data_IF_646589556237
#
_entry.id   IF_646589556237
#
_cell.length_a   1.000
_cell.length_b   1.000
_cell.length_c   1.000
_cell.angle_alpha   90.00
_cell.angle_beta   90.00
_cell.angle_gamma   90.00
#
_symmetry.space_group_name_H-M   'P 1'
#
loop_
_entity.id
_entity.type
_entity.pdbx_description
1 polymer ?
#
# COMPACT_ATOMS: atom_id res chain seq x y z
N UNK A 1 -9.46 -1.63 -15.23
CA UNK A 1 -9.56 -2.47 -16.34
C UNK A 1 -7.95 -3.17 -16.30
N UNK A 2 -7.95 -4.49 -16.26
CA UNK A 2 -6.96 -4.95 -16.63
C UNK A 2 -5.92 -4.95 -17.99
N UNK A 3 -4.62 -4.43 -17.73
CA UNK A 3 -3.81 -4.08 -18.44
C UNK A 3 -3.10 -5.45 -19.55
N UNK A 4 -3.40 -5.38 -21.05
CA UNK A 4 -2.99 -6.67 -21.39
C UNK A 4 -1.33 -6.48 -21.83
N UNK A 5 -1.02 -5.21 -21.74
CA UNK A 5 0.65 -5.25 -21.91
C UNK A 5 0.99 -4.29 -20.93
N UNK A 6 1.51 -4.69 -19.79
CA UNK A 6 2.12 -3.72 -18.64
C UNK A 6 3.44 -3.50 -18.99
N UNK A 7 3.79 -2.00 -18.81
CA UNK A 7 5.42 -2.01 -18.88
C UNK A 7 6.31 -1.88 -17.67
N UNK A 8 6.94 -2.89 -17.82
CA UNK A 8 7.98 -2.63 -16.66
C UNK A 8 8.75 -1.37 -16.52
N UNK A 9 9.14 -1.27 -15.15
CA UNK A 9 9.47 -0.13 -14.91
C UNK A 9 10.64 0.07 -14.01
N UNK A 10 12.33 0.70 -14.14
CA UNK A 10 13.07 0.51 -13.57
C UNK A 10 13.00 1.35 -12.02
N UNK A 11 14.29 1.20 -11.08
CA UNK A 11 14.13 2.09 -10.12
C UNK A 11 14.53 3.26 -10.55
N UNK A 12 15.37 3.54 -11.83
CA UNK A 12 15.74 4.26 -12.54
C UNK A 12 14.94 5.42 -12.83
N UNK A 13 14.03 4.69 -13.71
CA UNK A 13 12.77 5.58 -14.34
C UNK A 13 11.63 5.84 -13.76
N UNK A 14 11.26 5.34 -12.18
CA UNK A 14 10.64 5.96 -11.61
C UNK A 14 11.12 6.88 -10.59
N UNK A 15 12.67 7.28 -11.00
CA UNK A 15 13.18 8.09 -10.21
C UNK A 15 13.21 9.11 -10.77
N UNK A 16 13.05 9.21 -12.35
CA UNK A 16 12.91 10.27 -13.37
C UNK A 16 11.20 10.54 -13.17
N UNK A 17 10.46 9.76 -13.54
CA UNK A 17 9.33 10.02 -13.32
C UNK A 17 8.75 10.82 -12.34
N UNK A 18 8.96 10.38 -10.75
CA UNK A 18 8.79 11.24 -9.69
C UNK A 18 9.80 12.29 -9.27
N UNK A 19 10.66 12.79 -10.58
CA UNK A 19 11.11 13.75 -10.52
C UNK A 19 10.32 15.21 -10.79
N UNK A 20 10.07 14.81 -12.17
CA UNK A 20 8.64 15.06 -12.71
C UNK A 20 6.84 15.72 -12.24
N UNK A 21 6.76 14.35 -11.38
CA UNK A 21 5.63 15.06 -10.51
C UNK A 21 6.10 16.09 -9.18
N UNK A 22 7.34 15.97 -8.75
CA UNK A 22 7.61 16.73 -7.69
C UNK A 22 7.00 17.94 -7.58
N UNK A 23 6.10 18.11 -6.50
CA UNK A 23 5.03 19.05 -5.59
C UNK A 23 3.76 19.40 -6.27
N UNK A 24 3.56 18.68 -7.28
CA UNK A 24 2.00 18.19 -7.40
C UNK A 24 1.69 16.98 -6.95
N UNK A 25 1.94 16.26 -6.28
CA UNK A 25 1.70 15.02 -5.36
C UNK A 25 2.06 14.94 -4.14
N UNK A 26 1.21 14.73 -2.97
CA UNK A 26 1.13 15.51 -1.91
C UNK A 26 0.64 13.94 -0.95
N UNK A 27 0.55 12.59 -0.98
CA UNK A 27 0.06 11.75 -0.39
C UNK A 27 0.51 10.33 -1.40
N UNK A 28 0.32 8.84 -0.79
CA UNK A 28 0.68 7.22 -1.49
C UNK A 28 -0.28 6.72 -1.20
N UNK A 29 -1.04 6.34 -1.27
CA UNK A 29 -1.92 5.12 -1.35
C UNK A 29 -1.03 3.38 -1.33
N UNK A 30 -1.47 2.85 -0.67
CA UNK A 30 -1.26 1.55 -1.05
C UNK A 30 -2.11 0.40 -0.91
N UNK A 31 -2.41 -0.41 -2.26
CA UNK A 31 -3.59 -1.05 -2.44
C UNK A 31 -3.04 -2.40 -2.71
N UNK A 32 -4.21 -3.76 -2.70
CA UNK A 32 -4.09 -4.77 -3.62
C UNK A 32 -4.49 -4.60 -4.37
N UNK A 33 -4.48 -5.37 -5.75
CA UNK A 33 -5.71 -5.57 -6.71
C UNK A 33 -6.87 -6.47 -6.61
N UNK A 34 -6.85 -7.29 -5.27
CA UNK A 34 -7.48 -8.00 -4.97
C UNK A 34 -8.10 -9.30 -6.54
N UNK A 35 -6.98 -9.49 -6.89
CA UNK A 35 -7.13 -10.14 -8.54
C UNK A 35 -6.08 -11.16 -8.37
N UNK A 36 -5.69 -11.77 -9.36
CA UNK A 36 -4.81 -12.90 -9.45
C UNK A 36 -3.20 -12.21 -9.73
N UNK A 37 -2.60 -13.18 -9.29
CA UNK A 37 -0.72 -12.29 -9.41
C UNK A 37 -0.74 -12.33 -11.09
N UNK A 38 -0.08 -11.37 -11.64
CA UNK A 38 0.20 -10.80 -13.00
C UNK A 38 -0.69 -10.25 -13.43
N UNK A 39 -1.77 -9.89 -12.39
CA UNK A 39 -3.31 -9.08 -13.15
C UNK A 39 -2.79 -7.62 -12.58
N UNK A 40 -1.74 -6.77 -13.60
CA UNK A 40 -2.20 -5.40 -13.12
C UNK A 40 -3.54 -4.38 -13.74
N UNK A 41 -3.85 -4.19 -13.37
CA UNK A 41 -5.27 -2.81 -13.29
C UNK A 41 -4.84 -1.35 -13.59
N UNK A 42 -5.30 -0.87 -14.21
CA UNK A 42 -5.40 0.85 -15.06
C UNK A 42 -6.01 1.82 -13.71
N UNK A 43 -6.43 0.99 -12.79
CA UNK A 43 -6.73 1.68 -11.44
C UNK A 43 -5.53 2.35 -10.55
N UNK A 44 -4.74 1.93 -10.66
CA UNK A 44 -3.47 2.44 -9.99
C UNK A 44 -2.16 3.14 -10.72
N UNK A 45 -1.19 3.84 -10.33
CA UNK A 45 -0.34 4.17 -11.12
C UNK A 45 0.92 3.33 -11.47
N UNK A 46 1.06 2.47 -10.26
CA UNK A 46 1.91 1.48 -9.95
C UNK A 46 1.28 -0.11 -10.20
N UNK A 47 2.03 -0.89 -10.55
CA UNK A 47 1.84 -2.18 -9.58
C UNK A 47 2.94 -2.98 -9.72
N UNK A 48 2.77 -4.10 -8.79
CA UNK A 48 4.02 -5.00 -8.33
C UNK A 48 3.47 -6.03 -8.03
N UNK A 49 4.43 -7.24 -8.99
CA UNK A 49 4.12 -8.77 -9.28
C UNK A 49 4.44 -9.58 -8.06
N UNK A 50 3.92 -10.80 -8.22
CA UNK A 50 4.43 -11.76 -7.12
C UNK A 50 5.77 -11.81 -7.07
N UNK A 51 6.71 -11.74 -8.29
CA UNK A 51 8.11 -11.75 -7.95
C UNK A 51 9.06 -10.22 -7.83
N UNK A 52 8.16 -9.16 -7.61
CA UNK A 52 8.74 -8.06 -7.10
C UNK A 52 9.18 -7.58 -8.80
N UNK A 53 8.28 -7.86 -9.58
CA UNK A 53 8.13 -7.29 -10.67
C UNK A 53 7.73 -5.82 -10.89
N UNK A 54 8.01 -4.41 -11.14
CA UNK A 54 7.13 -3.09 -10.77
C UNK A 54 6.43 -2.94 -12.40
N UNK A 55 5.40 -2.78 -12.38
CA UNK A 55 4.93 -1.96 -13.81
C UNK A 55 4.41 -0.66 -13.71
N UNK A 56 4.49 0.01 -14.39
CA UNK A 56 3.73 1.77 -15.04
C UNK A 56 2.33 1.74 -15.85
N UNK A 57 1.50 2.16 -15.13
CA UNK A 57 0.13 2.35 -15.98
C UNK A 57 0.16 3.63 -16.54
N UNK A 58 1.19 4.50 -16.18
CA UNK A 58 0.86 5.74 -16.31
C UNK A 58 2.25 6.42 -16.96
N UNK A 59 2.27 7.13 -17.55
CA UNK A 59 3.50 7.88 -18.34
C UNK A 59 3.40 9.49 -17.10
N UNK A 60 2.77 9.70 -16.60
CA UNK A 60 2.81 10.80 -15.38
C UNK A 60 2.13 10.29 -14.05
N UNK A 61 3.04 10.31 -13.24
CA UNK A 61 2.36 9.99 -11.98
C UNK A 61 1.37 10.87 -11.76
N UNK A 62 1.27 11.76 -12.00
CA UNK A 62 -0.18 13.39 -11.60
C UNK A 62 -1.29 12.74 -12.43
N UNK A 63 -1.56 11.80 -13.41
CA UNK A 63 -2.47 11.44 -13.65
C UNK A 63 -3.11 10.93 -12.71
N UNK A 64 -4.84 11.14 -13.04
CA UNK A 64 -5.91 11.11 -11.67
C UNK A 64 -6.58 9.25 -12.08
N UNK A 65 -5.76 8.45 -11.46
CA UNK A 65 -6.40 7.46 -11.33
C UNK A 65 -7.69 6.99 -9.81
N UNK A 66 -8.10 6.28 -10.36
CA UNK A 66 -9.45 5.76 -9.40
C UNK A 66 -9.28 4.22 -8.64
N UNK A 67 -8.30 5.16 -7.89
CA UNK A 67 -7.82 4.11 -6.79
C UNK A 67 -8.40 4.11 -5.13
N UNK A 68 -8.74 5.59 -4.69
CA UNK A 68 -9.14 5.95 -2.98
C UNK A 68 -10.24 6.44 -3.31
N UNK A 69 -11.38 6.05 -2.72
CA UNK A 69 -12.49 7.16 -2.49
C UNK A 69 -12.40 8.09 -2.33
N UNK A 70 -12.87 9.61 -2.76
CA UNK A 70 -12.41 10.85 -2.41
C UNK A 70 -11.14 11.29 -2.16
N UNK A 71 -9.87 10.71 -2.45
CA UNK A 71 -8.78 10.89 -2.76
C UNK A 71 -7.63 10.90 -3.69
N UNK A 72 -8.17 10.79 -5.01
CA UNK A 72 -7.33 10.57 -5.99
C UNK A 72 -7.20 11.69 -6.69
N UNK A 73 -6.94 12.85 -6.25
CA UNK A 73 -5.90 14.30 -6.90
C UNK A 73 -4.89 14.07 -5.94
N UNK A 74 -4.07 14.17 -7.29
CA UNK A 74 -2.80 14.75 -6.11
C UNK A 74 -1.78 13.51 -5.62
N UNK A 75 -2.25 12.09 -6.08
CA UNK A 75 -2.05 10.98 -5.18
C UNK A 75 -1.54 10.21 -6.08
N UNK A 76 -0.41 9.31 -5.33
CA UNK A 76 -0.25 8.03 -6.28
C UNK A 76 -0.93 6.72 -5.35
N UNK A 77 -1.31 5.73 -6.56
CA UNK A 77 -2.04 4.89 -5.69
C UNK A 77 -0.92 3.69 -6.58
N UNK A 78 -0.51 2.66 -5.89
CA UNK A 78 0.64 1.93 -5.74
C UNK A 78 -0.23 -0.24 -5.05
N UNK A 79 -0.57 -0.73 -6.27
CA UNK A 79 -0.98 -1.93 -5.91
C UNK A 79 -0.16 -3.14 -5.56
N UNK A 80 -0.40 -4.14 -4.83
CA UNK A 80 -0.02 -5.50 -4.77
C UNK A 80 -0.94 -6.07 -6.07
N UNK A 81 -0.09 -6.98 -6.87
CA UNK A 81 -0.99 -8.34 -7.61
C UNK A 81 -1.11 -9.41 -6.84
N UNK A 82 -2.12 -9.46 -5.71
CA UNK A 82 -2.61 -10.07 -5.17
C UNK A 82 -3.32 -9.86 -4.68
N UNK A 83 -4.08 -11.06 -3.62
CA UNK A 83 -5.74 -11.32 -2.97
C UNK A 83 -6.46 -11.89 -3.65
N UNK A 84 -6.27 -12.39 -4.73
CA UNK A 84 -7.49 -13.36 -4.79
C UNK A 84 -8.36 -14.25 -4.26
N UNK A 85 -9.67 -14.39 -4.18
CA UNK A 85 -10.30 -15.16 -2.71
C UNK A 85 -10.00 -14.36 -1.60
N UNK A 86 -9.28 -13.40 -1.43
CA UNK A 86 -8.47 -13.11 0.07
C UNK A 86 -10.17 -13.05 1.07
N UNK A 87 -10.26 -13.06 2.13
CA UNK A 87 -11.30 -13.11 3.25
C UNK A 87 -11.06 -11.79 4.26
N UNK A 88 -12.00 -11.32 4.95
CA UNK A 88 -12.00 -10.92 6.24
C UNK A 88 -13.16 -10.95 7.25
N UNK A 89 -13.02 -11.74 8.02
CA UNK A 89 -13.71 -11.60 9.11
C UNK A 89 -13.40 -10.93 10.37
N UNK A 90 -14.10 -10.09 10.81
CA UNK A 90 -14.04 -9.19 12.53
C UNK A 90 -14.78 -10.59 12.82
N UNK A 91 -14.37 -10.49 14.76
CA UNK A 91 -15.24 -10.53 15.35
C UNK A 91 -16.03 -9.82 15.75
N UNK A 92 -17.16 -10.34 16.63
CA UNK A 92 -18.36 -9.73 16.89
C UNK A 92 -18.24 -8.75 17.97
N UNK A 93 -17.08 -8.72 18.25
CA UNK A 93 -16.66 -7.48 19.10
C UNK A 93 -15.74 -6.31 18.90
N UNK A 94 -15.21 -6.32 17.46
CA UNK A 94 -14.45 -5.62 16.62
C UNK A 94 -15.43 -4.77 15.87
N UNK A 95 -16.44 -3.46 16.44
CA UNK A 95 -16.76 -2.38 15.58
C UNK A 95 -15.97 -1.65 15.25
N UNK A 96 -16.61 -0.66 14.30
CA UNK A 96 -15.85 0.70 13.41
C UNK A 96 -14.75 1.38 14.73
N UNK A 97 -15.68 1.56 15.74
CA UNK A 97 -15.59 2.24 16.56
C UNK A 97 -14.24 1.89 17.75
N UNK A 98 -14.13 0.63 17.30
CA UNK A 98 -12.69 -0.31 18.17
C UNK A 98 -12.03 -0.59 17.30
N UNK A 99 -11.99 -0.52 15.82
CA UNK A 99 -11.53 -0.78 14.91
C UNK A 99 -10.01 0.59 14.91
N UNK A 100 -8.90 0.56 13.85
CA UNK A 100 -8.23 1.21 14.08
C UNK A 100 -7.86 2.82 13.69
N UNK A 101 -8.33 3.85 14.66
CA UNK A 101 -7.69 4.92 14.23
C UNK A 101 -9.52 6.01 15.12
N UNK A 102 -9.94 4.79 15.25
CA UNK A 102 -10.96 5.78 15.70
C UNK A 102 -10.87 5.71 17.33
N UNK A 103 -10.64 5.10 18.13
CA UNK A 103 -10.36 5.12 19.50
C UNK A 103 -8.69 5.24 19.79
N UNK A 104 -8.05 5.67 18.66
CA UNK A 104 -6.55 5.33 18.84
C UNK A 104 -5.96 3.49 19.16
N UNK A 105 -4.34 3.84 19.05
CA UNK A 105 -3.74 2.44 19.30
C UNK A 105 -3.64 1.73 20.21
N UNK A 106 -3.90 2.05 21.08
CA UNK A 106 -4.17 1.23 22.67
C UNK A 106 -5.57 0.54 22.40
N UNK A 107 -6.50 0.65 21.43
CA UNK A 107 -7.62 0.06 21.76
C UNK A 107 -7.81 -0.75 20.54
N UNK A 108 -6.69 -1.05 19.68
CA UNK A 108 -6.43 -1.40 18.77
C UNK A 108 -5.51 -2.93 19.00
N UNK A 109 -6.77 -4.15 19.38
CA UNK A 109 -6.40 -5.11 19.90
C UNK A 109 -6.22 -6.15 19.10
N UNK A 110 -4.86 -7.07 19.17
CA UNK A 110 -4.48 -8.12 18.66
C UNK A 110 -4.84 -8.28 16.98
N UNK A 111 -4.26 -7.67 15.76
CA UNK A 111 -4.25 -8.26 14.70
C UNK A 111 -4.61 -9.99 14.55
N UNK A 112 -4.42 -10.90 15.50
CA UNK A 112 -4.48 -11.94 15.60
C UNK A 112 -6.61 -12.12 15.85
N UNK A 113 -7.28 -11.12 16.43
CA UNK A 113 -8.54 -10.73 16.60
C UNK A 113 -9.65 -10.98 15.39
N UNK A 114 -8.79 -10.21 14.10
CA UNK A 114 -9.31 -10.08 12.68
C UNK A 114 -8.98 -11.54 12.19
N UNK A 115 -9.87 -12.12 11.44
CA UNK A 115 -9.62 -13.02 10.79
C UNK A 115 -9.16 -12.55 9.35
N UNK A 116 -7.61 -12.56 8.86
CA UNK A 116 -7.64 -11.63 7.59
C UNK A 116 -6.79 -13.02 6.51
N UNK A 117 -7.41 -13.46 6.09
CA UNK A 117 -6.79 -14.51 5.19
C UNK A 117 -6.60 -14.05 3.64
N UNK A 118 -5.34 -14.24 3.41
CA UNK A 118 -4.69 -13.14 1.78
C UNK A 118 -5.44 -14.23 0.77
N UNK A 119 -5.71 -15.01 0.74
CA UNK A 119 -6.74 -16.21 -0.16
C UNK A 119 -5.28 -16.89 -0.28
N UNK A 120 -5.71 -17.30 -2.19
CA UNK A 120 -5.43 -18.07 -2.50
C UNK A 120 -4.05 -17.73 -3.42
N UNK A 121 -3.36 -16.48 -3.47
CA UNK A 121 -2.17 -15.51 -3.72
C UNK A 121 -1.82 -14.42 -3.07
N UNK A 122 -1.83 -14.83 -1.49
CA UNK A 122 -1.59 -13.73 -1.00
C UNK A 122 -0.08 -12.71 -1.06
N UNK A 123 -0.49 -11.71 -0.60
CA UNK A 123 1.30 -10.66 -0.48
C UNK A 123 2.26 -11.57 -0.23
N UNK A 124 2.84 -11.51 -1.30
CA UNK A 124 4.72 -11.89 -1.30
C UNK A 124 5.57 -11.35 -0.35
N UNK A 125 6.75 -11.64 0.24
CA UNK A 125 7.55 -11.06 1.46
C UNK A 125 8.02 -9.91 -0.23
N UNK A 126 8.21 -10.76 -1.22
CA UNK A 126 9.33 -9.63 -2.34
C UNK A 126 8.35 -8.82 -2.15
N UNK A 127 6.78 -8.82 -2.73
CA UNK A 127 6.38 -7.27 -3.21
C UNK A 127 6.44 -6.48 -2.06
N UNK A 128 6.03 -7.21 -0.72
CA UNK A 128 6.14 -6.09 0.32
C UNK A 128 7.52 -5.71 0.81
N UNK A 129 9.07 -6.20 0.25
CA UNK A 129 9.85 -5.46 0.10
C UNK A 129 10.12 -4.06 -1.01
N UNK A 130 9.81 -4.89 -1.83
CA UNK A 130 9.56 -3.82 -3.31
C UNK A 130 8.58 -2.70 -2.93
N UNK A 131 7.32 -2.53 -2.89
CA UNK A 131 6.40 -1.74 -2.00
C UNK A 131 7.13 -0.58 -0.89
N UNK A 132 8.08 -1.61 0.03
CA UNK A 132 8.75 -0.25 1.08
C UNK A 132 9.65 0.18 0.27
N UNK A 133 10.20 -0.50 -0.69
CA UNK A 133 11.52 0.38 -0.99
C UNK A 133 11.08 1.71 -2.58
N UNK A 134 9.91 1.04 -3.08
CA UNK A 134 9.40 1.83 -4.01
C UNK A 134 8.82 3.18 -3.56
N UNK A 135 7.97 2.83 -2.06
CA UNK A 135 7.47 4.14 -1.08
C UNK A 135 8.47 4.95 -1.05
N UNK A 136 9.97 4.40 -0.50
CA UNK A 136 11.09 4.84 0.25
C UNK A 136 11.86 6.12 -0.81
N UNK A 137 11.67 5.30 -2.15
CA UNK A 137 12.14 6.09 -3.55
C UNK A 137 11.18 7.48 -3.80
N UNK A 138 9.71 7.22 -3.88
CA UNK A 138 9.12 8.03 -4.12
C UNK A 138 9.05 9.03 -3.13
N UNK A 139 8.87 8.98 -1.63
CA UNK A 139 8.94 10.02 -0.53
C UNK A 139 10.23 10.60 -0.71
N UNK A 140 11.23 9.69 -1.12
CA UNK A 140 12.40 11.21 -1.06
C UNK A 140 12.50 11.58 -2.42
N UNK A 141 12.43 11.41 -3.43
CA UNK A 141 12.41 11.96 -4.69
C UNK A 141 11.06 13.08 -4.48
N UNK A 142 9.80 13.07 -4.38
CA UNK A 142 8.62 13.83 -4.37
C UNK A 142 8.47 14.62 -3.27
N UNK A 143 9.33 14.71 -1.89
CA UNK A 143 9.71 15.34 -0.86
C UNK A 143 8.67 15.02 0.07
N UNK A 144 8.04 13.89 0.22
CA UNK A 144 6.74 13.54 1.17
C UNK A 144 7.12 12.77 2.51
N UNK A 145 6.68 13.24 3.02
CA UNK A 145 7.35 12.80 4.63
C UNK A 145 6.37 10.95 4.77
N UNK A 146 7.52 10.23 5.09
CA UNK A 146 7.23 9.00 5.16
C UNK A 146 5.97 8.83 6.68
N UNK A 147 4.97 9.28 6.44
CA UNK A 147 3.93 9.43 7.80
C UNK A 147 3.03 8.63 7.65
N UNK A 148 1.94 8.35 8.44
CA UNK A 148 0.76 7.65 8.46
C UNK A 148 -0.51 8.42 7.56
N UNK A 149 0.18 9.93 7.45
CA UNK A 149 -0.61 11.08 7.00
C UNK A 149 -0.74 10.99 5.63
N UNK A 150 0.68 10.59 5.10
CA UNK A 150 0.86 10.79 3.58
C UNK A 150 1.78 9.30 2.78
N UNK A 151 1.43 8.84 3.66
CA UNK A 151 1.58 7.20 3.23
C UNK A 151 0.40 6.16 4.09
N UNK A 152 -0.70 5.80 3.03
CA UNK A 152 -1.25 5.06 3.80
C UNK A 152 -1.89 3.87 2.94
N UNK A 153 -2.21 3.30 4.15
CA UNK A 153 -2.64 1.54 3.00
C UNK A 153 -4.51 1.83 2.89
N UNK A 154 -4.91 1.72 1.68
CA UNK A 154 -6.74 1.61 1.60
C UNK A 154 -7.30 1.67 2.65
N UNK A 155 -6.87 0.29 3.39
CA UNK A 155 -7.88 0.30 5.08
C UNK A 155 -7.27 1.15 6.00
N UNK A 156 -6.28 1.88 6.21
CA UNK A 156 -6.30 3.36 6.45
C UNK A 156 -6.72 4.68 6.26
N UNK A 157 -6.84 4.68 5.00
CA UNK A 157 -7.63 5.40 4.66
C UNK A 157 -9.25 5.59 4.54
N UNK A 158 -9.73 3.69 4.73
CA UNK A 158 -11.15 3.52 4.76
C UNK A 158 -11.47 4.20 6.35
N UNK A 159 -10.48 3.41 7.14
CA UNK A 159 -11.28 3.96 8.56
C UNK A 159 -11.02 5.63 8.74
N UNK A 160 -9.95 6.28 8.14
CA UNK A 160 -9.75 7.34 8.55
C UNK A 160 -11.45 8.01 8.24
N UNK A 161 -11.83 7.63 6.74
CA UNK A 161 -12.70 8.31 5.89
C UNK A 161 -14.70 7.43 6.83
N UNK A 162 -14.63 6.45 7.53
CA UNK A 162 -15.56 5.80 8.18
C UNK A 162 -15.79 4.54 7.01
N UNK A 163 -15.54 4.42 6.11
CA UNK A 163 -16.18 3.16 5.24
C UNK A 163 -15.13 1.89 5.39
N UNK A 164 -14.31 1.70 6.38
CA UNK A 164 -13.26 0.87 6.99
C UNK A 164 -14.06 -0.70 7.52
N UNK A 165 -13.31 -1.91 7.67
CA UNK A 165 -13.87 -2.44 8.04
C UNK A 165 -14.93 -2.81 9.69
N UNK A 166 -16.00 -2.87 9.53
CA UNK A 166 -17.09 -2.87 11.20
C UNK A 166 -17.95 -1.41 10.81
N UNK A 167 -17.80 -0.48 10.11
CA UNK A 167 -18.61 0.77 9.36
C UNK A 167 -19.50 -0.08 9.12
N UNK A 168 -20.19 -0.68 8.72
CA UNK A 168 -21.23 -1.01 8.48
C UNK A 168 -21.51 -1.19 6.68
N UNK A 169 -20.06 -0.53 6.29
CA UNK A 169 -20.68 -0.31 4.58
C UNK A 169 -20.03 -1.74 3.65
N UNK A 170 -21.06 -2.12 2.51
CA UNK A 170 -21.17 -2.89 1.84
C UNK A 170 -19.52 -3.17 1.18
N UNK A 171 -19.06 -2.24 0.82
CA UNK A 171 -17.88 -1.96 0.17
C UNK A 171 -16.95 -2.05 1.18
N UNK A 172 -16.94 -1.25 2.21
CA UNK A 172 -15.62 -1.56 3.11
C UNK A 172 -14.76 -2.30 2.41
N UNK A 173 -13.59 -1.18 2.91
CA UNK A 173 -11.94 -1.51 1.91
C UNK A 173 -11.10 -1.94 3.46
N UNK A 174 -10.50 -3.32 3.28
CA UNK A 174 -9.65 -3.29 4.06
C UNK A 174 -7.69 -4.05 3.88
N UNK A 175 -7.62 -3.91 2.49
CA UNK A 175 -6.66 -4.15 1.38
C UNK A 175 -5.82 -3.51 2.37
N UNK A 176 -4.74 -4.32 2.52
CA UNK A 176 -3.18 -4.28 3.60
C UNK A 176 -3.42 -3.99 4.46
N UNK A 177 -5.17 -4.28 5.53
CA UNK A 177 -5.06 -3.80 6.82
C UNK A 177 -3.82 -4.85 7.30
N UNK A 178 -3.65 -5.74 7.27
CA UNK A 178 -2.74 -6.85 7.67
C UNK A 178 -1.64 -7.11 6.34
N UNK A 179 -0.19 -7.42 6.96
CA UNK A 179 0.51 -7.98 6.31
C UNK A 179 1.42 -9.27 7.11
N UNK A 180 2.37 -9.78 6.08
CA UNK A 180 2.99 -10.95 6.87
C UNK A 180 4.08 -10.27 7.16
N UNK A 181 4.79 -10.34 8.32
CA UNK A 181 6.37 -10.24 8.20
C UNK A 181 6.84 -11.26 8.39
N UNK A 182 7.92 -11.82 7.94
CA UNK A 182 8.63 -13.03 7.77
C UNK A 182 9.97 -13.09 8.77
N UNK A 183 10.32 -11.47 9.08
CA UNK A 183 11.30 -11.52 10.13
C UNK A 183 10.81 -11.75 11.31
N UNK A 184 9.63 -12.13 11.60
CA UNK A 184 8.58 -12.33 12.97
C UNK A 184 7.65 -13.50 12.65
N UNK A 185 8.62 -14.55 11.69
CA UNK A 185 7.89 -15.85 11.39
C UNK A 185 6.21 -15.98 10.74
N UNK A 186 5.88 -14.77 10.06
CA UNK A 186 5.05 -14.78 9.19
C UNK A 186 3.91 -14.21 10.12
N UNK A 187 3.82 -13.80 11.12
CA UNK A 187 3.32 -13.11 12.21
C UNK A 187 2.67 -11.79 11.26
N UNK A 188 1.01 -11.83 11.30
CA UNK A 188 0.41 -11.03 10.96
C UNK A 188 0.39 -8.92 11.76
N UNK A 189 1.13 -8.21 10.73
CA UNK A 189 0.98 -6.68 11.11
C UNK A 189 0.24 -6.03 10.55
N UNK A 190 0.28 -5.01 11.04
CA UNK A 190 -0.56 -3.68 10.30
C UNK A 190 0.16 -3.27 8.98
N UNK A 191 0.10 -3.24 7.96
CA UNK A 191 0.28 -3.28 7.24
C UNK A 191 1.28 -1.40 6.85
N UNK A 192 0.26 -0.66 6.51
CA UNK A 192 0.76 0.32 6.91
C UNK A 192 1.80 0.97 7.88
N UNK A 193 1.88 0.12 8.59
CA UNK A 193 2.82 0.42 10.04
C UNK A 193 4.34 -0.35 9.63
N UNK A 194 3.98 -2.28 8.85
CA UNK A 194 5.36 -3.26 8.19
C UNK A 194 5.93 -1.78 7.15
N UNK A 195 4.95 -1.59 6.54
CA UNK A 195 5.65 -0.53 4.85
C UNK A 195 6.55 0.41 5.61
N UNK A 196 5.85 1.43 5.89
CA UNK A 196 6.28 2.70 6.72
C UNK A 196 7.78 2.15 7.25
N UNK A 197 7.53 1.14 8.24
CA UNK A 197 8.93 0.97 8.64
C UNK A 197 10.19 0.48 7.78
N UNK A 198 9.65 -0.57 6.94
CA UNK A 198 10.86 -0.83 5.84
C UNK A 198 11.15 0.35 5.08
N UNK A 199 10.26 1.28 4.73
CA UNK A 199 10.64 2.27 3.76
C UNK A 199 11.39 3.01 4.67
N UNK A 200 10.95 3.81 5.68
CA UNK A 200 12.21 4.31 6.55
C UNK A 200 13.61 3.54 6.94
N UNK A 201 13.57 2.50 6.96
CA UNK A 201 15.69 1.49 6.68
C UNK A 201 15.73 1.82 5.25
N UNK A 202 15.18 1.91 4.05
CA UNK A 202 15.67 2.14 2.62
C UNK A 202 15.94 3.98 2.57
N UNK A 203 14.75 4.27 3.29
CA UNK A 203 15.30 6.17 3.53
C UNK A 203 16.76 6.01 3.67
N UNK A 204 16.90 5.71 4.95
CA UNK A 204 17.87 5.76 6.07
C UNK A 204 19.23 4.86 4.66
N UNK A 205 18.94 4.07 4.56
CA UNK A 205 20.25 3.13 3.50
C UNK A 205 20.66 4.17 2.57
N UNK A 206 19.44 4.74 1.92
CA UNK A 206 20.09 5.64 0.69
C UNK A 206 20.73 6.82 0.96
N UNK A 207 20.55 7.72 2.25
CA UNK A 207 20.86 8.80 2.75
C UNK A 207 22.44 8.45 3.17
N UNK A 208 22.93 7.65 3.80
CA UNK A 208 24.31 6.59 3.93
C UNK A 208 25.25 6.61 3.07
N UNK A 209 24.81 6.07 1.72
CA UNK A 209 25.21 5.79 0.81
C UNK A 209 25.52 6.45 0.03
N UNK A 210 24.86 7.99 -0.17
CA UNK A 210 25.20 9.35 -0.45
C UNK A 210 25.97 9.96 0.00
N UNK A 211 26.60 10.04 1.23
CA UNK A 211 27.62 10.70 2.23
C UNK A 211 28.86 9.03 1.70
N UNK A 212 29.03 8.37 1.36
CA UNK A 212 29.98 7.80 1.18
C UNK A 212 30.09 7.79 0.33
N UNK A 213 29.84 8.64 -1.13
CA UNK A 213 30.52 8.68 -2.30
C UNK A 213 30.90 10.23 -2.52
#
# INVERSE_FOLDING_TARGET
MVVENPVVITEKELFELAKQARGRITAIYLHWTAGHYGQVFDDYHLCIDRDGTVYATCDDLCERKAHTWMRNNGTIGIALCCGYDAECELPAAVSAKTAWGATGPGEYRDPYQAMVDGGTEPPTAIQIEVLAKIVAILCKTLRIPNSSERVMTHCEAAFRDGYGPGSGDPETKWDLWFLPDDARHGRLFPGGFLIRGKAAYYLWDMNETKKAA
#
